data_IF_735315312376
#
_entry.id   IF_735315312376
#
_cell.length_a   1.000
_cell.length_b   1.000
_cell.length_c   1.000
_cell.angle_alpha   90.00
_cell.angle_beta   90.00
_cell.angle_gamma   90.00
#
_symmetry.space_group_name_H-M   'P 1'
#
loop_
_entity.id
_entity.type
_entity.pdbx_description
1 polymer ?
#
# COMPACT_ATOMS: atom_id res chain seq x y z
N UNK A 1 5.93 -28.78 21.17
CA UNK A 1 6.87 -28.12 20.45
C UNK A 1 8.06 -26.77 21.06
N UNK A 2 8.80 -27.14 21.69
CA UNK A 2 9.94 -25.89 21.87
C UNK A 2 10.76 -25.55 20.65
N UNK A 3 10.73 -23.93 20.53
CA UNK A 3 11.59 -23.95 19.28
C UNK A 3 12.52 -22.71 20.54
N UNK A 4 13.86 -22.51 19.93
CA UNK A 4 14.85 -21.49 20.80
C UNK A 4 15.63 -21.30 19.78
N UNK A 5 16.01 -19.73 20.01
CA UNK A 5 16.39 -19.04 18.85
C UNK A 5 18.18 -18.57 19.75
N UNK A 6 19.13 -19.19 19.16
CA UNK A 6 20.36 -18.07 19.94
C UNK A 6 20.92 -17.20 19.37
N UNK A 7 20.11 -16.46 18.35
CA UNK A 7 20.45 -14.96 18.07
C UNK A 7 20.07 -14.09 19.30
N UNK A 8 19.35 -14.76 20.49
CA UNK A 8 19.15 -13.62 21.70
C UNK A 8 20.23 -13.25 22.69
N UNK A 9 21.31 -13.71 22.03
CA UNK A 9 22.44 -14.11 22.99
C UNK A 9 23.44 -13.66 22.21
N UNK A 10 23.36 -12.18 21.99
CA UNK A 10 24.26 -11.28 21.65
C UNK A 10 25.39 -10.51 22.61
N UNK A 11 26.32 -11.02 21.67
CA UNK A 11 27.64 -11.20 21.75
C UNK A 11 28.93 -11.49 20.45
N UNK A 12 29.24 -10.49 19.63
CA UNK A 12 30.11 -11.19 18.24
C UNK A 12 31.11 -12.06 19.37
N UNK A 13 31.49 -12.81 18.45
CA UNK A 13 33.13 -13.88 18.50
C UNK A 13 33.76 -14.10 20.09
N UNK A 14 32.90 -14.94 20.75
CA UNK A 14 33.37 -15.43 21.78
C UNK A 14 32.47 -16.95 22.38
N UNK A 15 33.54 -17.78 22.25
CA UNK A 15 33.21 -19.27 22.70
C UNK A 15 32.40 -19.12 23.70
N UNK A 16 31.24 -19.95 23.75
CA UNK A 16 30.20 -19.63 24.84
C UNK A 16 31.09 -20.06 25.96
N UNK A 17 30.77 -19.52 27.26
CA UNK A 17 30.99 -20.25 28.34
C UNK A 17 29.85 -20.74 29.66
N UNK A 18 30.20 -21.22 30.59
CA UNK A 18 28.98 -22.15 31.28
C UNK A 18 28.08 -21.22 31.42
N UNK A 19 27.76 -19.59 31.87
CA UNK A 19 26.89 -19.07 31.79
C UNK A 19 25.89 -19.27 31.03
N UNK A 20 26.25 -18.97 29.58
CA UNK A 20 25.71 -19.08 28.25
C UNK A 20 24.68 -20.17 28.00
N UNK A 21 25.17 -21.61 28.45
CA UNK A 21 24.80 -22.38 28.70
C UNK A 21 23.74 -22.87 29.44
N UNK A 22 24.03 -21.93 31.15
CA UNK A 22 22.95 -22.35 31.93
C UNK A 22 21.80 -21.38 31.13
N UNK A 23 21.89 -20.00 30.56
CA UNK A 23 20.41 -19.31 30.23
C UNK A 23 20.03 -20.86 28.96
N UNK A 24 20.53 -20.95 28.43
CA UNK A 24 20.24 -21.86 27.20
C UNK A 24 18.81 -23.19 27.60
N UNK A 25 19.67 -23.56 28.61
CA UNK A 25 19.26 -25.02 29.54
C UNK A 25 17.90 -24.37 30.31
N UNK A 26 17.87 -23.15 30.89
CA UNK A 26 16.90 -22.38 31.72
C UNK A 26 15.44 -21.96 30.94
N UNK A 27 16.31 -21.72 29.28
CA UNK A 27 15.33 -20.79 28.49
C UNK A 27 14.36 -21.96 27.64
N UNK A 28 15.12 -23.28 27.42
CA UNK A 28 14.51 -24.50 27.12
C UNK A 28 13.32 -24.84 28.37
N UNK A 29 13.45 -24.77 29.27
CA UNK A 29 13.04 -25.39 30.74
C UNK A 29 11.76 -24.43 30.34
N UNK A 30 11.93 -23.27 30.77
CA UNK A 30 10.94 -21.97 30.79
C UNK A 30 10.02 -22.19 29.32
N UNK A 31 10.24 -22.64 28.48
CA UNK A 31 8.98 -22.49 27.24
C UNK A 31 8.54 -23.92 27.42
N UNK A 32 9.24 -25.08 27.79
CA UNK A 32 8.52 -26.08 28.24
C UNK A 32 7.09 -26.45 29.69
N UNK A 33 7.66 -25.41 30.28
CA UNK A 33 6.51 -25.20 31.44
C UNK A 33 5.36 -24.14 30.53
N UNK A 34 5.73 -23.19 29.75
CA UNK A 34 4.45 -21.93 29.04
C UNK A 34 3.76 -23.30 28.47
N UNK A 35 4.22 -24.49 27.54
CA UNK A 35 3.73 -25.21 26.93
C UNK A 35 2.45 -26.14 28.03
N UNK A 36 2.70 -26.73 29.30
CA UNK A 36 2.27 -27.57 30.19
C UNK A 36 0.81 -26.63 30.52
N UNK A 37 1.22 -25.66 30.89
CA UNK A 37 0.51 -24.97 31.65
C UNK A 37 -0.87 -24.33 30.94
N UNK A 38 -0.90 -24.55 28.87
CA UNK A 38 -1.72 -24.46 28.08
C UNK A 38 -2.86 -25.39 27.82
N UNK A 39 -2.40 -26.30 28.11
CA UNK A 39 -3.03 -27.70 28.63
C UNK A 39 -4.24 -28.28 29.15
N UNK A 40 -4.74 -27.50 30.14
CA UNK A 40 -5.38 -28.10 31.13
C UNK A 40 -5.04 -29.13 31.85
N UNK A 41 -4.37 -30.06 31.73
CA UNK A 41 -3.66 -31.25 32.57
C UNK A 41 -2.99 -30.84 33.50
N UNK A 42 -3.55 -30.31 34.71
CA UNK A 42 -3.17 -30.69 35.88
C UNK A 42 -4.14 -31.74 36.22
N UNK A 43 -3.49 -32.99 36.24
CA UNK A 43 -3.54 -33.92 37.22
C UNK A 43 -2.32 -34.74 36.95
N UNK A 44 -1.75 -35.24 38.29
CA UNK A 44 -0.84 -36.68 38.48
C UNK A 44 0.69 -36.09 38.10
N UNK A 45 1.41 -35.18 38.19
CA UNK A 45 2.67 -34.65 38.42
C UNK A 45 2.80 -34.12 39.76
N UNK A 46 1.83 -34.11 40.48
CA UNK A 46 2.28 -33.39 42.08
C UNK A 46 3.08 -34.30 43.22
N UNK A 47 2.84 -35.50 42.93
CA UNK A 47 2.98 -36.38 43.93
C UNK A 47 4.81 -36.92 43.86
N UNK A 48 5.66 -36.65 43.53
CA UNK A 48 7.38 -36.46 43.57
C UNK A 48 7.63 -34.81 42.93
N UNK A 49 7.22 -33.80 43.43
CA UNK A 49 7.55 -32.36 43.40
C UNK A 49 7.00 -31.64 44.71
N UNK A 50 7.14 -32.40 45.73
CA UNK A 50 7.64 -31.92 47.14
C UNK A 50 8.76 -31.75 47.62
N UNK A 51 9.82 -30.98 46.78
CA UNK A 51 11.42 -30.63 47.28
C UNK A 51 11.59 -29.50 46.01
N UNK A 52 12.20 -28.49 46.57
CA UNK A 52 12.63 -27.37 45.45
C UNK A 52 11.48 -26.51 44.75
N UNK A 53 10.57 -25.84 45.11
CA UNK A 53 10.53 -24.51 45.19
C UNK A 53 11.30 -23.29 45.17
N UNK A 54 12.33 -24.05 44.93
CA UNK A 54 14.02 -22.85 45.13
C UNK A 54 14.21 -22.06 43.74
N UNK A 55 14.47 -20.95 43.77
CA UNK A 55 14.63 -20.22 42.98
C UNK A 55 15.95 -20.40 41.62
N UNK A 56 15.73 -20.73 40.54
CA UNK A 56 15.86 -21.28 39.68
C UNK A 56 17.40 -20.80 39.06
N UNK A 57 17.70 -19.02 39.95
CA UNK A 57 18.73 -18.44 39.51
C UNK A 57 19.66 -19.20 40.15
N UNK A 58 20.14 -20.62 41.27
CA UNK A 58 21.80 -20.86 41.60
C UNK A 58 21.64 -22.27 40.84
N UNK A 59 21.06 -22.25 39.93
CA UNK A 59 21.38 -24.57 40.34
C UNK A 59 22.29 -24.71 39.29
N UNK A 60 23.39 -25.44 39.52
CA UNK A 60 24.27 -25.90 38.56
C UNK A 60 23.82 -26.63 37.07
N UNK A 61 24.11 -26.33 36.53
CA UNK A 61 24.32 -26.68 34.83
C UNK A 61 23.83 -28.06 34.71
N UNK A 62 24.57 -29.22 35.61
CA UNK A 62 24.25 -30.66 35.52
C UNK A 62 22.93 -30.65 36.20
N UNK A 63 22.32 -29.94 37.14
CA UNK A 63 21.18 -29.77 37.83
C UNK A 63 20.01 -29.45 36.80
N UNK A 64 20.26 -28.81 36.10
CA UNK A 64 19.13 -28.11 35.24
C UNK A 64 19.23 -28.92 33.90
N UNK A 65 20.04 -29.69 33.75
CA UNK A 65 20.04 -30.69 32.23
C UNK A 65 19.55 -32.06 33.03
N UNK A 66 19.82 -32.10 34.05
CA UNK A 66 18.90 -33.51 34.93
C UNK A 66 17.14 -33.26 34.96
N UNK A 67 17.28 -31.71 35.54
CA UNK A 67 15.85 -31.56 35.63
C UNK A 67 15.05 -31.43 33.93
N UNK A 68 15.70 -31.11 33.00
CA UNK A 68 15.42 -31.12 31.79
C UNK A 68 15.18 -32.81 31.76
N UNK A 69 15.77 -33.36 32.03
CA UNK A 69 15.83 -34.74 30.98
C UNK A 69 14.86 -35.49 32.31
N UNK A 70 14.44 -35.21 33.11
CA UNK A 70 12.92 -36.12 34.05
C UNK A 70 11.85 -34.95 33.56
N UNK A 71 11.95 -34.09 33.11
CA UNK A 71 10.70 -33.28 32.37
C UNK A 71 10.32 -34.02 31.17
N UNK A 72 10.86 -34.58 30.83
CA UNK A 72 11.21 -35.08 28.83
C UNK A 72 10.79 -36.46 29.13
N UNK A 73 11.39 -37.45 29.95
CA UNK A 73 11.43 -38.80 30.09
C UNK A 73 10.12 -38.90 29.86
N UNK A 74 9.74 -39.96 29.29
CA UNK A 74 8.74 -40.38 28.82
C UNK A 74 7.58 -39.75 27.96
N UNK A 75 7.83 -38.59 27.37
CA UNK A 75 7.32 -37.77 26.76
C UNK A 75 7.61 -37.39 24.81
N UNK A 76 7.18 -37.34 24.25
CA UNK A 76 7.64 -37.07 23.35
C UNK A 76 7.83 -36.08 22.63
N UNK A 77 8.68 -34.95 22.29
CA UNK A 77 9.16 -33.93 22.40
C UNK A 77 9.60 -33.75 21.48
N UNK A 78 9.79 -32.31 20.80
CA UNK A 78 10.41 -31.62 19.64
C UNK A 78 11.06 -30.39 20.18
N UNK A 79 12.02 -29.91 19.91
CA UNK A 79 12.77 -29.23 20.39
C UNK A 79 13.26 -28.60 18.75
N UNK A 80 13.51 -27.09 18.69
CA UNK A 80 14.12 -26.63 16.93
C UNK A 80 15.36 -25.94 18.07
N UNK A 81 16.54 -25.77 17.46
CA UNK A 81 17.78 -25.06 17.79
C UNK A 81 17.78 -24.10 17.02
N UNK A 82 17.30 -23.02 16.99
CA UNK A 82 17.20 -22.16 15.40
C UNK A 82 18.45 -21.24 15.78
N UNK A 83 19.26 -21.27 14.39
CA UNK A 83 20.58 -20.15 14.27
C UNK A 83 21.93 -20.32 14.61
N UNK A 84 22.37 -21.74 15.10
CA UNK A 84 23.52 -21.89 15.58
C UNK A 84 24.46 -21.45 15.21
N UNK A 85 25.72 -21.08 15.47
CA UNK A 85 26.93 -19.96 14.65
C UNK A 85 28.20 -20.40 14.90
N UNK A 86 28.71 -21.34 16.07
CA UNK A 86 29.70 -21.68 16.59
C UNK A 86 29.67 -23.24 16.80
N UNK A 87 30.98 -24.02 17.13
CA UNK A 87 31.00 -25.59 17.33
C UNK A 87 31.04 -25.21 19.22
N UNK A 88 30.57 -26.13 19.67
CA UNK A 88 30.79 -26.18 21.30
C UNK A 88 30.25 -27.49 22.00
N UNK A 89 31.76 -28.04 22.49
CA UNK A 89 31.66 -29.26 23.17
C UNK A 89 30.20 -29.12 23.81
N UNK A 90 29.55 -28.31 24.65
CA UNK A 90 28.31 -28.82 24.98
C UNK A 90 27.05 -29.07 24.39
N UNK A 91 26.86 -28.85 23.45
CA UNK A 91 26.20 -29.26 22.27
C UNK A 91 26.48 -30.08 21.12
N UNK A 92 27.78 -30.28 21.39
CA UNK A 92 28.20 -31.61 20.33
C UNK A 92 27.90 -32.86 20.61
N UNK A 93 27.89 -33.61 19.36
CA UNK A 93 27.01 -34.94 19.32
C UNK A 93 25.92 -34.73 20.29
N UNK A 94 24.38 -34.64 19.54
CA UNK A 94 23.34 -34.66 20.65
C UNK A 94 23.13 -35.75 21.09
N UNK A 95 23.86 -37.04 20.04
CA UNK A 95 23.48 -38.52 20.46
C UNK A 95 24.71 -38.86 21.85
N UNK A 96 25.25 -38.51 21.91
CA UNK A 96 26.37 -39.34 23.50
C UNK A 96 25.29 -38.76 24.58
N UNK A 97 25.66 -39.52 25.58
CA UNK A 97 25.20 -39.38 26.78
C UNK A 97 26.19 -38.82 28.57
N UNK A 98 27.25 -37.75 28.04
CA UNK A 98 27.73 -37.15 28.76
C UNK A 98 26.61 -36.09 29.83
N UNK A 99 27.04 -36.04 30.99
CA UNK A 99 26.78 -35.83 31.87
C UNK A 99 26.87 -34.15 31.81
N UNK A 100 27.49 -33.62 31.44
CA UNK A 100 27.91 -32.17 31.50
C UNK A 100 27.47 -31.53 29.76
N UNK A 101 26.78 -32.12 29.06
CA UNK A 101 26.64 -31.90 27.78
C UNK A 101 25.05 -31.51 28.09
N UNK A 102 23.97 -30.96 26.54
CA UNK A 102 23.17 -30.52 26.52
C UNK A 102 22.17 -31.92 26.18
N UNK A 103 22.88 -33.06 25.34
CA UNK A 103 22.76 -34.06 25.12
C UNK A 103 22.27 -35.34 26.27
N UNK A 104 23.00 -35.04 27.30
CA UNK A 104 21.90 -35.81 28.73
C UNK A 104 20.93 -34.94 29.12
N UNK A 105 20.55 -33.93 29.19
CA UNK A 105 19.36 -33.07 29.14
C UNK A 105 17.81 -33.54 28.28
N UNK A 106 18.08 -34.46 27.41
CA UNK A 106 17.29 -35.26 25.99
C UNK A 106 17.23 -36.38 25.99
N UNK A 107 16.50 -36.89 26.68
CA UNK A 107 15.96 -38.40 27.02
C UNK A 107 15.51 -38.99 25.50
N UNK A 108 17.01 -40.22 25.91
CA UNK A 108 16.71 -41.13 24.30
C UNK A 108 15.58 -42.39 24.62
N UNK A 109 15.05 -42.48 23.25
CA UNK A 109 14.21 -43.98 23.24
C UNK A 109 12.57 -43.22 23.66
N UNK A 110 12.25 -42.08 23.93
CA UNK A 110 11.25 -41.46 24.36
C UNK A 110 10.19 -40.97 23.12
N UNK A 111 11.01 -41.13 21.46
CA UNK A 111 10.45 -40.61 20.73
C UNK A 111 10.46 -38.94 20.90
N UNK A 112 11.48 -38.63 21.38
CA UNK A 112 12.13 -37.42 21.22
C UNK A 112 13.10 -36.96 19.95
N UNK A 113 12.40 -35.83 18.85
CA UNK A 113 13.77 -35.04 18.08
C UNK A 113 13.68 -33.87 18.50
N UNK A 114 15.45 -33.23 17.88
CA UNK A 114 15.71 -32.06 18.03
C UNK A 114 16.19 -31.12 16.33
N UNK A 115 15.65 -30.25 15.98
CA UNK A 115 15.84 -29.81 14.69
C UNK A 115 16.98 -28.61 14.96
N UNK A 116 17.99 -28.97 14.33
CA UNK A 116 19.05 -27.86 14.47
C UNK A 116 19.07 -26.97 13.15
N UNK A 117 18.97 -25.98 12.92
CA UNK A 117 19.10 -24.71 11.56
C UNK A 117 20.44 -23.85 11.82
N UNK A 118 21.00 -23.61 11.14
CA UNK A 118 22.27 -22.99 10.78
C UNK A 118 22.69 -22.81 9.20
N UNK A 119 23.52 -21.74 9.25
CA UNK A 119 24.05 -21.56 8.40
C UNK A 119 25.44 -21.77 7.78
N UNK A 120 25.89 -22.62 8.69
CA UNK A 120 27.62 -23.40 8.81
C UNK A 120 27.39 -24.55 8.81
N UNK A 121 27.40 -25.26 7.72
CA UNK A 121 27.64 -26.98 7.81
C UNK A 121 28.18 -27.53 8.85
N UNK A 122 29.68 -27.18 9.21
CA UNK A 122 30.41 -27.57 10.25
C UNK A 122 29.97 -27.87 11.44
N UNK A 123 28.95 -26.85 11.88
CA UNK A 123 27.89 -26.85 13.23
C UNK A 123 27.31 -27.55 13.02
N UNK A 124 26.05 -28.22 12.05
CA UNK A 124 25.53 -28.92 11.98
C UNK A 124 26.14 -30.35 11.99
N UNK A 125 27.07 -30.39 11.32
CA UNK A 125 27.87 -31.98 11.20
C UNK A 125 28.28 -32.33 12.63
N UNK A 126 29.15 -31.35 13.49
CA UNK A 126 29.34 -31.57 14.71
C UNK A 126 28.48 -31.85 15.60
N UNK A 127 27.15 -31.12 15.55
CA UNK A 127 26.10 -31.47 16.66
C UNK A 127 25.07 -32.57 15.84
N UNK A 128 24.88 -32.77 14.92
CA UNK A 128 23.96 -34.09 14.72
C UNK A 128 24.49 -35.49 14.02
N UNK A 129 25.82 -34.82 13.49
CA UNK A 129 26.51 -35.82 12.49
C UNK A 129 25.97 -36.08 11.41
N UNK A 130 26.74 -36.67 10.14
CA UNK A 130 26.80 -36.46 8.83
C UNK A 130 25.78 -36.82 7.91
N UNK A 131 24.78 -38.13 8.66
CA UNK A 131 24.04 -38.85 8.49
C UNK A 131 22.77 -38.21 8.69
N UNK A 132 22.42 -37.05 9.50
CA UNK A 132 21.39 -36.15 9.83
C UNK A 132 21.57 -35.01 9.22
N UNK A 133 22.04 -34.59 7.98
CA UNK A 133 22.60 -33.55 7.81
C UNK A 133 21.24 -33.49 6.52
N UNK A 134 20.64 -32.14 6.43
CA UNK A 134 19.70 -31.71 5.32
C UNK A 134 20.13 -30.35 4.63
N UNK A 135 20.37 -30.42 3.63
CA UNK A 135 20.73 -29.11 2.94
C UNK A 135 19.63 -28.33 2.59
N UNK A 136 19.25 -27.40 2.28
CA UNK A 136 18.03 -26.34 2.32
C UNK A 136 18.53 -25.81 0.49
N UNK A 137 18.06 -26.32 -0.21
CA UNK A 137 18.67 -25.98 -1.91
C UNK A 137 17.39 -25.05 -2.07
N UNK A 138 18.53 -23.93 -2.97
CA UNK A 138 17.71 -23.00 -3.44
C UNK A 138 16.00 -23.26 -3.94
N UNK A 139 14.75 -22.92 -4.15
CA UNK A 139 13.79 -22.71 -4.53
C UNK A 139 14.07 -22.61 -5.99
N UNK A 140 13.21 -23.10 -7.13
CA UNK A 140 12.71 -23.01 -8.06
C UNK A 140 12.55 -21.58 -9.02
N UNK A 141 12.74 -21.27 -10.25
CA UNK A 141 12.14 -19.73 -10.39
C UNK A 141 10.52 -20.25 -10.65
N UNK A 142 9.71 -20.56 -10.51
CA UNK A 142 8.50 -20.79 -10.52
C UNK A 142 7.91 -20.39 -8.86
N UNK A 143 8.41 -21.02 -8.37
CA UNK A 143 8.02 -20.97 -6.96
C UNK A 143 8.61 -19.64 -6.22
N UNK A 144 9.73 -19.32 -6.70
CA UNK A 144 9.98 -17.64 -6.77
C UNK A 144 8.92 -16.85 -7.13
N UNK A 145 8.33 -17.05 -8.49
CA UNK A 145 7.49 -16.09 -8.64
C UNK A 145 5.93 -16.42 -8.31
N UNK A 146 5.67 -17.33 -7.57
CA UNK A 146 4.68 -17.80 -6.90
C UNK A 146 4.36 -16.89 -5.75
N UNK A 147 5.83 -17.09 -4.69
CA UNK A 147 5.81 -16.75 -3.41
C UNK A 147 5.85 -14.87 -3.80
N UNK A 148 6.56 -14.17 -4.76
CA UNK A 148 5.86 -13.02 -5.18
C UNK A 148 4.73 -12.21 -5.57
N UNK A 149 3.99 -13.59 -6.31
CA UNK A 149 2.22 -13.30 -6.48
C UNK A 149 1.62 -13.68 -5.14
N UNK A 150 1.57 -14.63 -4.37
CA UNK A 150 1.23 -14.21 -3.20
C UNK A 150 1.28 -13.33 -1.90
N UNK A 151 2.82 -12.87 -2.06
CA UNK A 151 3.17 -11.62 -1.14
C UNK A 151 2.58 -10.58 -1.61
N UNK A 152 2.46 -10.47 -2.98
CA UNK A 152 1.36 -8.98 -3.75
C UNK A 152 -0.06 -9.05 -2.67
N UNK A 153 -0.33 -10.20 -3.01
CA UNK A 153 -2.02 -10.63 -3.16
C UNK A 153 -2.13 -10.47 -1.45
N UNK A 154 -1.32 -11.01 -0.41
CA UNK A 154 -1.24 -10.67 0.97
C UNK A 154 -0.89 -9.26 1.64
N UNK A 155 -0.50 -8.18 0.96
CA UNK A 155 -0.10 -7.31 0.64
C UNK A 155 -1.34 -6.08 0.07
N UNK A 156 -2.20 -6.91 -0.60
CA UNK A 156 -3.61 -6.36 -0.92
C UNK A 156 -3.18 -5.01 -2.09
N UNK A 157 -1.92 -5.64 -2.63
CA UNK A 157 -1.20 -4.53 -3.74
C UNK A 157 -1.25 -5.34 -4.85
N UNK A 158 -1.82 -4.11 -6.04
CA UNK A 158 -1.97 -4.36 -7.06
C UNK A 158 -1.46 -4.19 -8.51
N UNK A 159 -0.66 -4.85 -9.19
CA UNK A 159 -0.10 -4.56 -10.11
C UNK A 159 -0.81 -3.77 -11.57
N UNK A 160 -1.25 -2.24 -11.36
CA UNK A 160 -2.16 -1.87 -12.67
C UNK A 160 -1.28 -2.19 -13.64
N UNK A 161 -0.75 -3.19 -14.70
CA UNK A 161 -0.09 -3.69 -15.58
C UNK A 161 -0.93 -3.93 -16.80
N UNK A 162 -0.89 -2.49 -17.75
CA UNK A 162 -2.23 -2.27 -19.00
C UNK A 162 -1.49 -3.78 -19.65
N UNK A 163 -0.37 -4.47 -19.78
CA UNK A 163 -0.05 -5.39 -20.78
C UNK A 163 0.74 -6.44 -20.62
N UNK A 164 -0.09 -7.52 -20.97
CA UNK A 164 0.57 -9.03 -20.85
C UNK A 164 2.11 -8.87 -21.09
N UNK A 165 2.83 -8.20 -22.15
CA UNK A 165 3.86 -7.96 -22.29
C UNK A 165 4.80 -7.67 -21.15
N UNK A 166 4.28 -6.22 -20.30
CA UNK A 166 4.95 -5.93 -19.16
C UNK A 166 4.93 -6.78 -17.76
N UNK A 167 3.84 -7.27 -17.97
CA UNK A 167 4.14 -8.63 -16.62
C UNK A 167 5.12 -9.87 -17.07
N UNK A 168 5.06 -10.28 -18.04
CA UNK A 168 5.74 -11.18 -18.61
C UNK A 168 7.55 -10.40 -18.44
N UNK A 169 7.97 -9.47 -18.25
CA UNK A 169 9.30 -8.56 -18.61
C UNK A 169 9.13 -9.08 -16.75
N UNK A 170 7.98 -8.41 -15.99
CA UNK A 170 8.45 -8.68 -14.14
C UNK A 170 8.96 -10.19 -13.71
N UNK A 171 7.78 -11.18 -14.66
CA UNK A 171 7.75 -12.38 -14.09
C UNK A 171 9.44 -13.16 -14.44
N UNK A 172 9.71 -12.52 -15.65
CA UNK A 172 11.62 -12.69 -16.13
C UNK A 172 12.63 -12.07 -15.03
N UNK A 173 12.49 -11.18 -14.65
CA UNK A 173 13.95 -10.28 -13.94
C UNK A 173 12.67 -10.64 -12.66
N UNK A 174 12.17 -11.11 -11.83
CA UNK A 174 12.09 -11.60 -10.84
C UNK A 174 12.40 -12.74 -10.90
N UNK A 175 12.74 -14.12 -12.11
CA UNK A 175 13.16 -15.92 -11.94
C UNK A 175 14.70 -15.08 -12.23
N UNK A 176 15.47 -14.42 -12.16
CA UNK A 176 16.43 -13.87 -12.83
C UNK A 176 17.08 -13.15 -11.47
N UNK A 177 16.68 -12.42 -10.71
CA UNK A 177 17.00 -12.14 -9.60
C UNK A 177 16.89 -12.60 -8.40
N UNK A 178 15.89 -13.69 -8.32
CA UNK A 178 15.75 -14.31 -7.15
C UNK A 178 16.78 -15.18 -6.58
N UNK A 179 17.29 -15.95 -7.50
CA UNK A 179 18.46 -16.99 -7.90
C UNK A 179 17.53 -18.00 -6.90
N UNK A 180 16.46 -18.56 -6.49
CA UNK A 180 15.90 -19.16 -5.71
C UNK A 180 16.04 -18.97 -4.35
N UNK A 181 15.86 -17.54 -3.95
CA UNK A 181 15.93 -17.49 -2.74
C UNK A 181 14.61 -16.64 -2.31
N UNK A 182 13.85 -17.32 -1.36
CA UNK A 182 12.33 -16.73 -0.94
C UNK A 182 12.14 -15.56 -0.44
N UNK A 183 13.43 -15.30 0.73
CA UNK A 183 13.30 -13.81 0.98
C UNK A 183 13.36 -12.57 -0.52
N UNK A 184 14.36 -12.47 -1.59
CA UNK A 184 14.05 -12.23 -2.58
C UNK A 184 13.00 -11.49 -3.22
N UNK A 185 12.33 -12.85 -3.39
CA UNK A 185 10.70 -12.36 -4.10
C UNK A 185 10.20 -11.81 -3.43
N UNK A 186 9.79 -11.79 -1.86
CA UNK A 186 9.18 -11.39 -0.94
C UNK A 186 9.69 -9.67 -0.66
N UNK A 187 10.87 -9.61 -0.65
CA UNK A 187 11.57 -8.12 -1.11
C UNK A 187 11.40 -7.41 -1.90
N UNK A 188 11.17 -7.62 -3.23
CA UNK A 188 10.70 -7.76 -5.00
C UNK A 188 9.52 -7.51 -4.76
N UNK A 189 8.58 -8.05 -4.01
CA UNK A 189 6.97 -7.42 -4.23
C UNK A 189 6.63 -6.67 -3.03
N UNK A 190 7.26 -6.35 -2.39
CA UNK A 190 7.12 -5.10 -1.45
C UNK A 190 7.87 -3.79 -2.62
N UNK A 191 8.57 -3.62 -3.41
CA UNK A 191 9.11 -2.77 -3.91
C UNK A 191 8.48 -2.75 -5.37
N UNK A 192 8.52 -3.67 -6.19
CA UNK A 192 7.78 -3.50 -7.85
C UNK A 192 6.49 -2.59 -7.93
N UNK A 193 5.40 -2.70 -6.85
CA UNK A 193 4.37 -2.22 -7.77
C UNK A 193 4.70 -0.55 -7.08
N UNK A 194 5.48 -0.43 -5.95
CA UNK A 194 5.53 1.34 -5.55
C UNK A 194 6.17 1.77 -7.09
N UNK A 195 7.40 1.08 -7.43
CA UNK A 195 8.37 1.76 -8.62
C UNK A 195 7.37 1.47 -9.82
N UNK A 196 6.05 0.96 -9.90
CA UNK A 196 5.33 0.78 -11.20
C UNK A 196 4.37 2.02 -11.45
N UNK A 197 3.97 2.19 -9.83
CA UNK A 197 3.14 3.22 -9.68
C UNK A 197 3.40 5.01 -9.70
N UNK A 198 4.98 4.68 -9.61
CA UNK A 198 6.16 6.06 -9.68
C UNK A 198 6.47 6.11 -11.00
N UNK A 199 6.33 5.44 -12.12
CA UNK A 199 6.47 5.31 -13.45
C UNK A 199 5.70 5.66 -13.83
N UNK A 200 4.03 5.25 -14.03
CA UNK A 200 2.94 5.60 -14.33
C UNK A 200 2.60 6.89 -13.80
N UNK A 201 2.91 7.68 -12.69
CA UNK A 201 2.16 8.83 -12.42
C UNK A 201 3.41 9.79 -13.21
N UNK A 202 4.49 8.98 -13.40
CA UNK A 202 5.28 10.16 -13.66
C UNK A 202 5.15 10.74 -15.82
N UNK A 203 5.15 9.08 -16.29
CA UNK A 203 3.98 9.58 -17.46
C UNK A 203 3.01 9.99 -17.70
N UNK A 204 2.06 10.39 -16.96
CA UNK A 204 0.96 10.65 -17.18
C UNK A 204 0.99 12.01 -16.69
N UNK A 205 2.28 12.64 -15.70
CA UNK A 205 2.34 13.88 -15.49
C UNK A 205 3.11 14.62 -16.89
N UNK A 206 3.62 13.87 -17.36
CA UNK A 206 4.23 14.44 -19.03
C UNK A 206 2.99 14.61 -20.06
N UNK A 207 1.72 13.92 -19.72
CA UNK A 207 0.84 14.11 -20.88
C UNK A 207 0.19 15.32 -20.15
N UNK A 208 0.36 15.96 -19.23
CA UNK A 208 -0.19 17.37 -18.70
C UNK A 208 0.67 18.84 -18.61
N UNK A 209 1.72 18.37 -18.81
CA UNK A 209 2.98 19.10 -18.77
C UNK A 209 2.62 19.73 -20.52
N UNK A 210 2.45 21.28 -20.42
CA UNK A 210 3.04 22.18 -21.74
C UNK A 210 4.32 22.59 -21.89
N UNK A 211 5.15 22.08 -22.39
CA UNK A 211 6.59 22.66 -22.99
C UNK A 211 6.66 23.91 -23.18
N UNK A 212 7.99 24.80 -22.56
CA UNK A 212 7.17 26.72 -22.45
C UNK A 212 7.54 26.62 -23.87
N UNK A 213 8.43 26.22 -24.91
CA UNK A 213 8.37 26.15 -26.40
C UNK A 213 6.71 26.57 -27.33
N UNK A 214 5.99 25.57 -26.70
CA UNK A 214 4.58 25.48 -27.12
C UNK A 214 3.73 26.73 -26.85
N UNK A 215 4.23 27.59 -25.65
CA UNK A 215 3.52 28.64 -25.70
C UNK A 215 4.12 30.44 -25.30
N UNK A 216 5.11 29.86 -26.84
CA UNK A 216 5.92 31.25 -27.36
C UNK A 216 5.18 31.54 -28.77
N UNK A 217 4.53 32.87 -28.68
CA UNK A 217 3.84 33.11 -30.00
C UNK A 217 4.99 33.70 -31.15
N UNK A 218 6.51 33.44 -31.29
CA UNK A 218 6.81 33.96 -32.16
C UNK A 218 7.85 32.65 -32.52
N UNK A 219 7.30 31.51 -32.33
CA UNK A 219 8.37 30.32 -33.22
C UNK A 219 7.95 30.56 -34.52
N UNK A 220 9.54 30.73 -34.88
CA UNK A 220 9.74 30.59 -36.31
C UNK A 220 9.92 28.73 -37.05
N UNK A 221 10.10 27.75 -36.02
CA UNK A 221 10.38 26.72 -36.62
C UNK A 221 9.53 25.25 -35.42
N UNK A 222 8.37 24.62 -36.14
CA UNK A 222 7.79 23.70 -35.13
C UNK A 222 9.04 23.26 -34.18
N UNK A 223 8.52 23.52 -33.52
CA UNK A 223 9.50 23.12 -31.57
C UNK A 223 9.35 21.29 -32.48
N UNK A 224 10.66 21.24 -32.46
CA UNK A 224 10.54 19.06 -31.84
C UNK A 224 10.42 18.48 -30.21
N UNK A 225 9.40 19.17 -29.83
CA UNK A 225 9.14 18.76 -28.36
C UNK A 225 8.10 17.78 -28.60
N UNK A 226 7.31 17.46 -26.96
CA UNK A 226 6.65 16.05 -27.07
C UNK A 226 5.10 17.12 -26.99
N UNK A 227 4.18 16.62 -27.62
CA UNK A 227 2.74 17.37 -27.53
C UNK A 227 1.82 16.56 -26.31
N UNK A 228 1.56 17.21 -25.12
CA UNK A 228 0.90 16.62 -24.40
C UNK A 228 -0.75 16.40 -24.78
N UNK A 229 -0.74 14.95 -24.46
CA UNK A 229 -2.23 14.87 -24.69
C UNK A 229 -3.45 15.21 -24.29
N UNK A 230 -3.01 15.86 -22.55
CA UNK A 230 -4.05 16.22 -21.54
C UNK A 230 -3.10 17.76 -21.02
N UNK A 231 -3.00 18.47 -21.77
CA UNK A 231 -2.80 19.44 -21.50
C UNK A 231 -3.17 20.15 -20.25
N UNK A 232 -2.60 20.98 -19.17
CA UNK A 232 -3.54 21.08 -17.83
C UNK A 232 -3.21 22.99 -17.94
N UNK A 233 -4.12 23.63 -17.95
CA UNK A 233 -3.32 24.89 -16.68
C UNK A 233 -3.96 25.08 -15.18
N UNK A 234 -3.49 24.73 -14.27
CA UNK A 234 -4.06 25.51 -12.76
C UNK A 234 -4.06 26.70 -12.20
N UNK A 235 -4.74 26.68 -11.67
CA UNK A 235 -5.56 28.40 -10.95
C UNK A 235 -5.68 27.79 -9.18
N UNK A 236 -4.65 28.37 -8.57
CA UNK A 236 -4.63 27.94 -7.20
C UNK A 236 -4.79 29.45 -6.00
N UNK A 237 -6.10 29.36 -5.62
CA UNK A 237 -6.43 30.19 -4.47
C UNK A 237 -5.45 30.13 -3.55
N UNK A 238 -4.88 31.46 -2.92
CA UNK A 238 -4.39 31.50 -2.36
C UNK A 238 -4.83 32.38 -0.76
N UNK A 239 -6.59 33.06 -1.04
CA UNK A 239 -7.19 33.64 0.18
C UNK A 239 -7.61 32.81 1.62
N UNK A 240 -8.01 31.38 0.67
CA UNK A 240 -8.86 30.61 1.56
C UNK A 240 -7.98 29.86 2.79
N UNK A 241 -6.70 29.64 3.04
CA UNK A 241 -6.00 28.81 3.14
C UNK A 241 -5.81 28.94 4.66
N UNK A 242 -7.11 28.84 5.87
CA UNK A 242 -6.95 28.38 7.11
C UNK A 242 -5.47 28.35 7.54
N UNK A 243 -4.23 27.80 6.75
CA UNK A 243 -2.67 27.85 7.10
C UNK A 243 -2.23 28.46 5.10
N UNK A 244 -1.79 29.61 5.56
CA UNK A 244 -1.10 30.17 4.58
C UNK A 244 -0.08 29.80 3.84
N UNK A 245 0.56 28.40 4.60
CA UNK A 245 1.48 27.36 4.24
C UNK A 245 1.38 26.36 3.16
N UNK A 246 -0.06 26.43 2.85
CA UNK A 246 -0.64 25.04 2.84
C UNK A 246 -0.58 25.56 0.83
N UNK A 247 -0.94 26.80 0.89
CA UNK A 247 -1.15 27.62 -0.98
C UNK A 247 0.01 27.90 -1.14
N UNK A 248 1.34 28.34 -0.25
CA UNK A 248 2.45 28.34 -1.09
C UNK A 248 2.97 26.81 -1.43
N UNK A 249 2.56 25.34 -0.70
CA UNK A 249 3.50 24.49 -0.71
C UNK A 249 2.61 23.83 -2.19
N UNK A 250 1.42 23.93 -1.99
CA UNK A 250 0.68 23.51 -3.41
C UNK A 250 1.50 23.72 -5.02
N UNK A 251 1.16 25.24 -4.56
CA UNK A 251 2.11 26.16 -5.52
C UNK A 251 3.54 25.54 -6.16
N UNK A 252 4.35 25.54 -4.94
CA UNK A 252 5.61 25.08 -5.34
C UNK A 252 5.27 23.51 -6.00
N UNK A 253 4.49 22.72 -5.39
CA UNK A 253 4.37 21.36 -6.07
C UNK A 253 4.27 21.25 -6.57
N UNK A 254 3.23 21.75 -7.70
CA UNK A 254 2.84 21.95 -9.46
C UNK A 254 3.62 22.48 -9.98
N UNK A 255 4.39 22.98 -9.64
CA UNK A 255 5.48 24.04 -10.49
C UNK A 255 6.59 23.14 -10.17
N UNK A 256 6.89 22.40 -9.55
CA UNK A 256 7.53 21.09 -9.81
C UNK A 256 7.49 20.28 -10.59
N UNK A 257 6.23 19.73 -10.72
CA UNK A 257 5.99 18.62 -11.96
C UNK A 257 5.11 19.20 -12.69
N UNK A 258 4.64 20.22 -12.84
CA UNK A 258 4.34 21.00 -14.45
C UNK A 258 5.10 21.99 -14.88
N UNK A 259 4.55 22.92 -15.26
CA UNK A 259 5.54 24.50 -15.40
C UNK A 259 5.42 25.66 -14.87
N UNK A 260 5.81 26.78 -14.28
CA UNK A 260 5.64 28.07 -13.95
C UNK A 260 4.58 28.98 -14.71
N UNK A 261 4.97 28.60 -16.06
CA UNK A 261 3.84 29.29 -17.21
C UNK A 261 2.21 28.56 -17.50
N UNK A 262 2.30 27.05 -16.61
CA UNK A 262 0.77 26.46 -16.48
C UNK A 262 0.45 27.05 -14.62
N UNK A 263 0.81 26.97 -14.03
CA UNK A 263 0.50 27.17 -12.27
C UNK A 263 0.76 28.10 -11.93
N UNK A 264 -0.65 28.95 -12.03
CA UNK A 264 -0.85 30.57 -11.74
C UNK A 264 -1.38 30.82 -9.98
N UNK A 265 -0.96 31.35 -9.08
CA UNK A 265 -1.06 32.22 -7.76
C UNK A 265 -2.65 32.64 -8.19
N UNK A 266 -3.48 33.46 -7.40
CA UNK A 266 -4.47 33.64 -7.66
C UNK A 266 -5.14 34.24 -6.25
N UNK A 267 -5.47 35.46 -6.34
CA UNK A 267 -5.94 36.09 -5.10
C UNK A 267 -6.97 37.58 -5.21
N UNK A 268 -7.96 37.09 -4.81
CA UNK A 268 -9.36 38.12 -5.03
C UNK A 268 -9.20 39.46 -4.47
N UNK A 269 -7.84 40.31 -3.39
CA UNK A 269 -8.00 41.06 -3.23
C UNK A 269 -6.56 41.96 -3.23
N UNK A 270 -6.28 43.41 -3.34
CA UNK A 270 -4.87 44.06 -3.97
C UNK A 270 -4.94 44.17 -2.26
N UNK A 271 -4.20 42.92 -1.40
CA UNK A 271 -3.55 43.09 -0.05
C UNK A 271 -2.67 43.82 -0.45
N UNK A 272 -2.09 45.19 0.15
CA UNK A 272 -0.86 45.42 0.15
C UNK A 272 -0.33 44.89 1.53
N UNK A 273 0.59 44.38 1.42
CA UNK A 273 1.98 43.79 2.33
C UNK A 273 2.38 42.80 1.70
N UNK A 274 3.93 42.64 1.63
CA UNK A 274 5.20 41.79 1.33
C UNK A 274 4.22 40.35 1.40
N UNK A 275 4.31 40.15 0.02
CA UNK A 275 3.72 38.55 -0.13
C UNK A 275 5.04 38.14 -1.14
N UNK A 276 5.62 36.85 -0.44
CA UNK A 276 6.79 36.11 -1.58
C UNK A 276 6.60 36.21 -3.02
N UNK A 277 5.42 35.75 -2.70
CA UNK A 277 4.56 35.25 -4.38
C UNK A 277 4.15 36.25 -5.06
N UNK A 278 4.16 36.54 -6.15
CA UNK A 278 3.47 37.17 -6.87
C UNK A 278 1.41 36.61 -7.40
N UNK A 279 0.74 37.07 -7.44
CA UNK A 279 -0.58 36.70 -7.80
C UNK A 279 -0.82 37.22 -9.30
N UNK A 280 -1.69 36.05 -10.02
CA UNK A 280 -1.99 36.35 -11.34
C UNK A 280 -3.45 37.05 -11.22
N UNK A 281 -3.74 37.44 -12.49
CA UNK A 281 -5.06 38.22 -12.93
C UNK A 281 -5.45 37.00 -13.92
N UNK A 282 -6.75 36.12 -13.56
CA UNK A 282 -6.72 34.97 -14.36
C UNK A 282 -7.40 35.32 -15.52
N UNK A 283 -7.89 36.33 -15.56
CA UNK A 283 -8.32 37.47 -17.35
C UNK A 283 -7.23 37.51 -17.87
N UNK A 284 -5.75 38.24 -17.58
CA UNK A 284 -4.53 38.35 -18.04
C UNK A 284 -4.25 37.29 -18.44
N UNK A 285 -4.16 36.35 -17.70
CA UNK A 285 -3.39 34.55 -17.83
C UNK A 285 -4.05 34.18 -19.40
N UNK A 286 -5.40 33.80 -18.71
CA UNK A 286 -6.52 33.15 -19.94
C UNK A 286 -6.49 33.62 -21.30
N UNK A 287 -6.03 35.39 -21.59
CA UNK A 287 -6.20 36.02 -22.81
C UNK A 287 -4.36 35.41 -23.38
N UNK A 288 -3.87 35.66 -22.15
CA UNK A 288 -2.30 35.47 -22.96
C UNK A 288 -2.24 33.96 -23.74
N UNK A 289 -2.61 32.85 -22.92
CA UNK A 289 -2.27 31.47 -23.31
C UNK A 289 -3.03 31.12 -24.45
N UNK A 290 -4.57 31.79 -24.37
CA UNK A 290 -5.72 31.35 -25.28
C UNK A 290 -5.01 32.42 -27.04
N UNK A 291 -4.68 33.42 -26.64
CA UNK A 291 -4.59 34.27 -27.80
C UNK A 291 -3.10 33.80 -28.31
N UNK A 292 -2.32 33.35 -27.29
CA UNK A 292 -0.62 32.93 -27.62
C UNK A 292 -1.16 31.66 -29.07
N UNK A 293 -2.05 30.66 -28.62
CA UNK A 293 -2.44 29.20 -29.14
C UNK A 293 -3.43 29.80 -30.71
N UNK A 294 -3.78 31.06 -30.09
CA UNK A 294 -5.02 31.36 -31.71
C UNK A 294 -3.89 32.04 -32.56
N UNK A 295 -2.50 32.95 -32.03
CA UNK A 295 -1.49 33.31 -33.07
C UNK A 295 -0.71 32.24 -33.72
N UNK A 296 -0.56 30.82 -33.05
CA UNK A 296 0.11 29.83 -33.28
C UNK A 296 -0.91 29.20 -34.45
N UNK A 297 -2.05 28.89 -34.06
CA UNK A 297 -2.76 28.21 -35.14
C UNK A 297 -2.94 29.07 -36.49
N UNK A 298 -3.00 30.33 -36.41
CA UNK A 298 -3.04 31.11 -37.49
C UNK A 298 -2.08 30.78 -38.42
N UNK A 299 -0.75 30.59 -37.53
CA UNK A 299 0.08 30.23 -38.06
C UNK A 299 0.85 29.24 -39.15
N UNK A 300 -0.45 28.20 -38.51
CA UNK A 300 0.01 27.02 -39.48
C UNK A 300 0.11 25.76 -38.46
N UNK A 301 -0.04 25.87 -37.49
CA UNK A 301 1.00 24.98 -36.26
C UNK A 301 -0.26 24.08 -35.47
N UNK A 302 -0.08 23.00 -36.06
CA UNK A 302 -1.24 22.16 -35.83
C UNK A 302 -1.69 21.48 -34.50
N UNK A 303 -0.62 21.54 -33.67
CA UNK A 303 -0.87 21.53 -32.08
C UNK A 303 -1.49 22.58 -31.42
N UNK A 304 -1.35 23.53 -31.53
CA UNK A 304 -2.23 24.77 -31.33
C UNK A 304 -3.50 24.55 -31.12
N UNK A 305 -3.73 24.54 -31.75
CA UNK A 305 -5.47 23.57 -32.10
C UNK A 305 -6.19 21.84 -31.44
N UNK A 306 -4.83 21.18 -31.49
CA UNK A 306 -5.00 19.89 -30.70
C UNK A 306 -4.59 20.63 -28.84
N UNK A 307 -4.18 21.27 -28.35
CA UNK A 307 -3.63 21.86 -27.40
C UNK A 307 -5.40 22.61 -26.86
N UNK A 308 -5.06 23.52 -27.47
CA UNK A 308 -6.52 24.42 -27.44
C UNK A 308 -8.08 23.21 -27.16
N UNK A 309 -8.01 22.63 -27.89
CA UNK A 309 -9.33 21.55 -27.78
C UNK A 309 -8.93 20.76 -26.66
N UNK A 310 -7.41 20.31 -25.80
CA UNK A 310 -7.55 19.60 -25.05
C UNK A 310 -7.30 19.95 -23.71
N UNK A 311 -7.07 20.87 -23.59
CA UNK A 311 -6.83 21.48 -22.53
C UNK A 311 -7.93 21.87 -21.12
N UNK A 312 -7.29 21.45 -20.56
CA UNK A 312 -8.34 21.13 -18.99
C UNK A 312 -7.93 22.80 -17.77
N UNK A 313 -8.94 23.42 -17.61
CA UNK A 313 -8.57 24.43 -16.73
C UNK A 313 -8.83 23.63 -15.15
N UNK A 314 -7.93 23.68 -14.27
CA UNK A 314 -8.25 23.00 -13.15
C UNK A 314 -8.02 24.26 -11.99
N UNK A 315 -8.99 24.45 -11.14
CA UNK A 315 -9.22 25.35 -10.02
C UNK A 315 -8.89 24.83 -8.60
N UNK A 316 -7.90 25.28 -8.00
CA UNK A 316 -7.64 24.50 -6.99
C UNK A 316 -8.16 25.79 -5.86
N UNK A 317 -9.34 25.63 -5.02
CA UNK A 317 -10.00 27.03 -4.61
C UNK A 317 -10.72 26.89 -4.13
N UNK A 318 -11.06 28.10 -2.82
CA UNK A 318 -12.79 28.02 -2.60
C UNK A 318 -13.72 28.45 -3.69
N UNK A 319 -15.34 28.58 -3.60
CA UNK A 319 -15.75 28.93 -4.88
C UNK A 319 -15.97 30.25 -5.04
N UNK A 320 -15.71 30.92 -4.53
CA UNK A 320 -15.15 32.38 -4.74
C UNK A 320 -14.52 32.60 -6.11
N UNK A 321 -12.97 31.80 -5.81
CA UNK A 321 -12.43 31.86 -7.08
C UNK A 321 -12.74 31.06 -8.20
N UNK A 322 -13.53 29.92 -8.32
CA UNK A 322 -13.71 28.79 -8.97
C UNK A 322 -15.16 30.17 -9.72
N UNK A 323 -16.07 30.17 -8.83
CA UNK A 323 -16.85 30.97 -9.63
C UNK A 323 -16.12 32.59 -10.61
N UNK A 324 -15.21 33.60 -9.96
CA UNK A 324 -14.50 34.17 -10.50
C UNK A 324 -13.88 33.95 -11.94
N UNK A 325 -12.84 32.62 -12.14
CA UNK A 325 -12.41 32.23 -13.17
C UNK A 325 -13.50 31.50 -14.40
N UNK A 326 -14.25 30.64 -13.92
CA UNK A 326 -15.53 30.69 -14.17
C UNK A 326 -16.35 31.68 -15.33
N UNK A 327 -16.63 32.84 -14.85
CA UNK A 327 -16.94 33.76 -15.23
C UNK A 327 -15.99 34.73 -16.56
N UNK A 328 -14.86 34.56 -15.92
CA UNK A 328 -14.17 34.97 -16.93
C UNK A 328 -13.78 34.35 -18.43
N UNK A 329 -13.27 32.88 -17.86
CA UNK A 329 -13.81 32.10 -18.93
C UNK A 329 -14.94 32.12 -19.91
N UNK A 330 -16.41 32.31 -19.43
CA UNK A 330 -17.36 32.56 -20.27
C UNK A 330 -17.30 33.99 -21.08
N UNK A 331 -17.02 35.34 -20.58
CA UNK A 331 -16.74 36.05 -20.39
C UNK A 331 -15.64 37.21 -22.07
N UNK A 332 -14.72 35.65 -21.85
CA UNK A 332 -13.88 35.60 -23.20
C UNK A 332 -14.45 35.02 -24.45
N UNK A 333 -15.22 34.29 -24.61
CA UNK A 333 -16.22 34.05 -25.81
C UNK A 333 -15.36 33.49 -26.76
N UNK A 334 -14.14 32.33 -25.61
CA UNK A 334 -13.48 30.73 -26.67
C UNK A 334 -14.48 30.22 -27.96
N UNK A 335 -13.50 29.99 -29.12
CA UNK A 335 -14.41 29.20 -30.20
C UNK A 335 -14.84 27.69 -29.31
N UNK A 336 -14.19 27.36 -28.48
CA UNK A 336 -14.77 25.93 -27.75
C UNK A 336 -14.26 26.39 -26.29
N UNK A 337 -15.33 25.67 -25.48
CA UNK A 337 -15.45 26.04 -23.57
C UNK A 337 -14.05 24.88 -23.11
N UNK A 338 -12.90 25.54 -22.65
CA UNK A 338 -12.29 23.82 -21.69
C UNK A 338 -12.80 23.35 -21.22
N UNK A 339 -12.36 22.34 -20.49
CA UNK A 339 -12.77 21.40 -20.08
C UNK A 339 -12.26 21.60 -18.59
N UNK A 340 -13.17 22.22 -17.85
CA UNK A 340 -13.08 22.82 -15.78
C UNK A 340 -13.35 21.85 -14.78
N UNK A 341 -12.26 21.73 -14.27
CA UNK A 341 -11.98 21.10 -12.89
C UNK A 341 -12.01 21.80 -11.51
N UNK A 342 -12.91 22.17 -11.17
CA UNK A 342 -12.85 22.49 -9.47
C UNK A 342 -12.68 21.44 -8.08
N UNK A 343 -11.47 21.81 -7.96
CA UNK A 343 -10.90 21.13 -6.36
C UNK A 343 -10.65 21.74 -5.25
N UNK A 344 -12.13 21.44 -4.58
CA UNK A 344 -12.04 21.53 -3.26
C UNK A 344 -10.59 21.36 -1.95
N UNK A 345 -10.03 22.70 -1.48
CA UNK A 345 -8.81 22.84 -0.75
C UNK A 345 -8.96 21.45 0.17
N UNK A 346 -9.80 21.39 0.78
CA UNK A 346 -9.98 20.14 2.06
C UNK A 346 -9.25 18.67 1.20
N UNK A 347 -9.90 18.65 -0.50
CA UNK A 347 -9.39 17.43 -0.54
C UNK A 347 -7.95 17.01 -0.44
N UNK A 348 -7.19 17.98 -1.06
CA UNK A 348 -5.87 18.41 -1.25
C UNK A 348 -4.91 17.96 0.27
N UNK A 349 -5.97 18.54 1.50
CA UNK A 349 -5.36 18.17 2.76
C UNK A 349 -5.10 17.10 3.17
N UNK A 350 -6.07 16.45 2.90
CA UNK A 350 -6.72 14.96 2.91
C UNK A 350 -6.02 13.36 2.61
N UNK A 351 -5.51 14.08 0.85
CA UNK A 351 -5.23 13.20 -0.13
C UNK A 351 -3.18 13.09 0.56
N UNK A 352 -2.72 13.48 1.28
CA UNK A 352 -1.48 13.23 1.63
C UNK A 352 -0.18 13.92 0.50
N UNK A 353 -0.88 15.05 0.13
CA UNK A 353 -0.14 15.90 -0.76
C UNK A 353 0.15 15.48 -1.97
N UNK A 354 0.15 14.55 -2.77
CA UNK A 354 0.48 13.80 -4.24
C UNK A 354 -0.35 14.48 -5.04
N UNK A 355 0.08 14.96 -6.30
CA UNK A 355 -0.44 15.55 -7.87
C UNK A 355 -1.46 14.43 -7.82
N UNK A 356 -0.91 13.10 -8.00
CA UNK A 356 -1.48 12.32 -8.78
C UNK A 356 -2.66 11.68 -7.91
N UNK A 357 -2.61 11.41 -6.32
CA UNK A 357 -3.10 11.26 -5.36
C UNK A 357 -4.17 12.15 -5.49
N UNK A 358 -4.38 13.40 -5.32
CA UNK A 358 -5.57 14.47 -5.71
C UNK A 358 -6.12 14.58 -6.57
N UNK A 359 -6.16 14.07 -7.67
CA UNK A 359 -6.74 13.75 -9.01
C UNK A 359 -7.44 12.32 -8.78
N UNK A 360 -6.92 11.48 -8.32
CA UNK A 360 -7.72 10.22 -7.91
C UNK A 360 -7.11 9.24 -8.84
N UNK A 361 -6.39 9.39 -8.92
CA UNK A 361 -5.09 8.35 -10.37
C UNK A 361 -4.57 7.39 -9.80
N UNK A 362 -3.70 7.03 -8.20
CA UNK A 362 -3.10 6.43 -7.79
C UNK A 362 -3.13 5.52 -6.45
N UNK A 363 -4.41 5.96 -5.89
CA UNK A 363 -4.91 5.20 -4.37
C UNK A 363 -5.57 4.07 -4.54
N UNK A 364 -5.64 2.77 -4.13
CA UNK A 364 -6.20 1.84 -3.60
C UNK A 364 -7.41 3.05 -3.08
N UNK A 365 -8.42 3.37 -3.29
CA UNK A 365 -9.30 4.49 -2.80
C UNK A 365 -10.09 3.40 -1.48
N UNK A 366 -9.79 3.50 -0.21
CA UNK A 366 -10.72 3.86 1.24
C UNK A 366 -10.89 5.04 0.89
N UNK A 367 -12.35 5.17 -0.31
CA UNK A 367 -13.46 6.07 -0.16
C UNK A 367 -14.15 6.59 1.02
N UNK A 368 -13.38 7.55 2.47
CA UNK A 368 -14.66 7.44 3.28
C UNK A 368 -15.64 8.26 2.97
N UNK A 369 -17.25 7.84 2.50
CA UNK A 369 -18.31 8.44 2.94
C UNK A 369 -19.34 8.68 4.13
N UNK A 370 -19.34 9.66 4.77
CA UNK A 370 -20.22 9.42 5.75
C UNK A 370 -21.86 9.29 4.79
N UNK A 371 -22.67 8.08 4.83
CA UNK A 371 -23.72 7.88 4.24
C UNK A 371 -24.85 7.44 5.35
N UNK A 372 -26.16 8.26 5.05
CA UNK A 372 -27.19 7.28 5.35
C UNK A 372 -27.66 6.49 5.44
N UNK A 373 -28.19 5.42 6.53
CA UNK A 373 -28.25 4.03 6.06
C UNK A 373 -29.39 4.15 4.69
N UNK A 374 -30.44 4.77 4.16
CA UNK A 374 -31.00 4.56 3.25
C UNK A 374 -29.66 4.71 1.45
N UNK A 375 -29.07 6.35 1.19
CA UNK A 375 -27.53 5.67 0.46
C UNK A 375 -26.95 4.43 0.80
N UNK A 376 -26.81 4.14 1.65
CA UNK A 376 -25.78 2.17 2.12
C UNK A 376 -26.79 1.28 1.46
N UNK A 377 -28.10 1.42 1.30
CA UNK A 377 -29.39 0.37 1.55
C UNK A 377 -29.13 0.40 -0.02
N UNK A 378 -29.22 1.47 -1.03
CA UNK A 378 -29.33 1.55 -2.00
C UNK A 378 -28.24 1.18 -3.02
N UNK A 379 -26.79 1.83 -2.74
CA UNK A 379 -25.36 0.83 -3.36
C UNK A 379 -25.41 -0.45 -3.12
N UNK A 380 -25.61 -1.10 -1.86
CA UNK A 380 -25.67 -2.44 -1.59
C UNK A 380 -26.20 -3.45 -2.72
N UNK A 381 -27.60 -2.98 -3.40
CA UNK A 381 -27.61 -3.55 -4.33
C UNK A 381 -27.16 -3.87 -5.77
N UNK A 382 -26.21 -2.82 -5.83
CA UNK A 382 -25.00 -3.13 -7.09
C UNK A 382 -24.13 -4.25 -6.79
N UNK A 383 -23.79 -4.55 -5.29
CA UNK A 383 -22.85 -5.46 -5.61
C UNK A 383 -22.96 -6.85 -6.14
N UNK A 384 -24.12 -7.56 -6.50
CA UNK A 384 -24.58 -8.96 -7.22
C UNK A 384 -25.46 -8.66 -8.37
N UNK A 385 -25.59 -7.37 -9.03
CA UNK A 385 -25.85 -6.84 -10.29
C UNK A 385 -25.63 -5.45 -10.86
N UNK A 386 -24.71 -5.32 -11.89
CA UNK A 386 -23.81 -3.97 -11.94
C UNK A 386 -25.51 -2.54 -12.35
N UNK A 387 -26.42 -3.14 -13.02
CA UNK A 387 -27.32 -2.21 -13.38
C UNK A 387 -28.54 -2.55 -13.23
N UNK A 388 -29.83 -1.81 -12.52
CA UNK A 388 -30.84 -1.77 -12.31
C UNK A 388 -31.98 -0.86 -12.67
N UNK A 389 -32.81 -1.57 -13.05
CA UNK A 389 -34.55 -0.44 -13.21
C UNK A 389 -34.98 0.62 -12.03
N UNK A 390 -35.07 1.64 -12.27
CA UNK A 390 -35.72 2.22 -11.16
C UNK A 390 -36.93 1.77 -9.97
N UNK A 391 -37.62 0.82 -10.90
CA UNK A 391 -39.00 -0.33 -10.03
C UNK A 391 -37.99 -1.31 -9.47
N UNK A 392 -37.08 -2.06 -10.12
CA UNK A 392 -36.65 -3.02 -9.42
C UNK A 392 -35.84 -2.78 -8.15
N UNK A 393 -34.86 -2.08 -8.53
CA UNK A 393 -34.19 -1.32 -7.29
C UNK A 393 -35.01 -1.11 -6.28
N UNK A 394 -36.22 -0.22 -6.66
CA UNK A 394 -36.95 0.59 -5.65
C UNK A 394 -37.99 -0.78 -4.52
N UNK A 395 -38.03 -1.94 -5.52
CA UNK A 395 -38.61 -3.17 -4.74
C UNK A 395 -37.44 -4.12 -3.60
N UNK A 396 -36.17 -3.75 -4.46
CA UNK A 396 -35.18 -4.63 -3.83
C UNK A 396 -34.54 -3.93 -2.77
N UNK A 397 -34.87 -2.35 -2.38
CA UNK A 397 -34.61 -1.84 -1.34
C UNK A 397 -35.69 -1.45 -0.34
N UNK A 398 -36.74 -1.81 -0.92
CA UNK A 398 -37.64 -2.08 -0.10
C UNK A 398 -38.03 -0.46 -0.01
N UNK A 399 -38.49 0.13 -0.56
CA UNK A 399 -38.34 1.79 -0.37
C UNK A 399 -39.98 2.17 -1.65
N UNK A 400 -40.17 3.44 -1.80
CA UNK A 400 -40.83 3.96 -2.63
C UNK A 400 -40.24 4.53 -3.94
N UNK A 401 -40.55 4.25 -4.82
CA UNK A 401 -40.28 4.90 -6.23
C UNK A 401 -39.54 6.10 -6.08
N UNK A 402 -40.24 7.23 -5.72
CA UNK A 402 -40.07 8.61 -5.42
C UNK A 402 -39.25 8.98 -4.17
N UNK A 403 -39.19 8.08 -3.61
CA UNK A 403 -38.37 7.63 -2.30
C UNK A 403 -36.90 7.65 -2.96
N UNK A 404 -36.80 6.12 -3.52
CA UNK A 404 -35.37 6.18 -4.25
C UNK A 404 -34.80 6.91 -5.25
N UNK A 405 -35.80 7.56 -6.33
CA UNK A 405 -35.40 8.44 -7.32
C UNK A 405 -34.79 10.03 -6.70
N UNK A 406 -35.32 10.51 -5.53
CA UNK A 406 -34.69 11.46 -4.91
C UNK A 406 -32.70 11.12 -3.46
N UNK A 407 -32.98 9.92 -3.77
CA UNK A 407 -31.86 9.45 -2.76
C UNK A 407 -30.80 9.16 -4.01
N UNK A 408 -31.12 8.59 -4.79
CA UNK A 408 -30.19 7.75 -5.68
C UNK A 408 -29.43 8.73 -6.69
N UNK A 409 -29.61 10.28 -6.48
CA UNK A 409 -28.87 11.17 -7.06
C UNK A 409 -27.42 11.93 -6.34
N UNK A 410 -27.79 11.21 -4.97
CA UNK A 410 -26.65 11.19 -4.13
C UNK A 410 -25.45 10.53 -4.60
N UNK A 411 -25.68 9.36 -5.32
CA UNK A 411 -24.56 8.69 -5.91
C UNK A 411 -24.41 8.92 -7.41
N UNK A 412 -25.49 9.39 -8.37
CA UNK A 412 -25.03 10.10 -9.90
C UNK A 412 -24.21 11.26 -9.61
N UNK A 413 -24.78 11.94 -8.36
CA UNK A 413 -23.79 13.31 -8.22
C UNK A 413 -22.54 13.37 -7.58
N UNK A 414 -22.09 11.56 -7.54
CA UNK A 414 -20.89 11.47 -6.94
C UNK A 414 -20.04 10.63 -8.57
N UNK A 415 -20.83 10.41 -9.47
CA UNK A 415 -20.19 9.32 -10.54
C UNK A 415 -19.99 8.39 -10.12
N UNK A 416 -20.25 7.55 -9.08
CA UNK A 416 -20.80 6.78 -9.29
C UNK A 416 -21.78 5.56 -9.89
N UNK A 417 -22.81 6.31 -10.01
CA UNK A 417 -24.06 5.49 -10.73
C UNK A 417 -24.32 6.25 -12.13
N UNK A 418 -24.44 5.96 -13.11
CA UNK A 418 -24.74 6.33 -14.21
C UNK A 418 -26.13 6.18 -14.42
N UNK A 419 -27.34 7.35 -15.12
CA UNK A 419 -28.96 7.10 -14.92
C UNK A 419 -28.61 6.92 -16.77
N UNK A 420 -29.42 5.92 -17.40
CA UNK A 420 -29.36 5.89 -18.91
C UNK A 420 -31.54 6.04 -18.52
N UNK A 421 -32.15 7.09 -19.71
CA UNK A 421 -33.32 7.04 -20.00
C UNK A 421 -33.91 5.73 -20.40
N UNK A 422 -35.06 5.03 -19.67
CA UNK A 422 -35.56 3.83 -20.35
C UNK A 422 -36.66 4.52 -21.56
N UNK A 423 -36.97 3.17 -22.79
CA UNK A 423 -37.85 3.23 -23.32
C UNK A 423 -39.15 3.92 -23.22
N UNK A 424 -39.49 3.75 -21.70
CA UNK A 424 -40.92 4.12 -21.07
C UNK A 424 -40.48 5.45 -20.04
N UNK A 425 -41.54 6.61 -19.96
CA UNK A 425 -41.19 7.60 -19.50
C UNK A 425 -40.90 8.13 -17.65
N UNK A 426 -41.38 6.60 -17.62
CA UNK A 426 -41.30 6.65 -15.83
C UNK A 426 -40.18 5.52 -15.48
N UNK A 427 -39.55 5.13 -16.25
CA UNK A 427 -38.51 4.05 -15.70
C UNK A 427 -37.03 3.93 -16.29
N UNK A 428 -36.28 4.40 -14.99
CA UNK A 428 -34.99 5.47 -15.38
C UNK A 428 -33.89 3.74 -15.12
N UNK A 429 -33.15 3.86 -15.90
CA UNK A 429 -31.86 2.60 -15.50
C UNK A 429 -30.34 3.07 -15.16
N UNK A 430 -30.13 2.75 -13.79
CA UNK A 430 -29.01 3.06 -12.84
C UNK A 430 -27.99 1.57 -13.48
N UNK A 431 -27.14 2.33 -14.09
CA UNK A 431 -25.82 1.25 -13.94
C UNK A 431 -24.86 1.79 -13.21
N UNK A 432 -23.55 1.13 -12.41
CA UNK A 432 -22.28 1.49 -12.05
C UNK A 432 -21.44 1.23 -12.91
N UNK A 433 -20.73 2.49 -12.93
CA UNK A 433 -19.52 2.34 -13.48
C UNK A 433 -18.11 2.11 -13.67
N UNK A 434 -17.73 1.99 -15.06
CA UNK A 434 -16.82 0.53 -14.67
C UNK A 434 -15.35 1.13 -14.11
N UNK A 435 -15.43 1.77 -13.65
CA UNK A 435 -13.88 2.14 -12.88
C UNK A 435 -14.05 2.09 -11.61
N UNK A 436 -15.31 1.24 -11.04
CA UNK A 436 -15.18 1.63 -9.81
C UNK A 436 -15.61 -0.61 -9.60
N UNK A 437 -15.36 -0.94 -10.52
CA UNK A 437 -15.82 -2.90 -10.16
C UNK A 437 -14.08 -3.04 -9.10
N UNK A 438 -14.02 -3.01 -8.07
CA UNK A 438 -13.34 -4.21 -7.34
C UNK A 438 -13.07 -3.87 -6.02
N UNK A 439 -12.69 -2.85 -5.34
CA UNK A 439 -12.30 -2.45 -4.62
C UNK A 439 -13.08 -1.05 -3.17
N UNK A 440 -13.78 -0.23 -4.47
CA UNK A 440 -14.95 0.77 -3.24
C UNK A 440 -16.23 -0.21 -2.83
N UNK A 441 -16.35 -1.11 -3.05
CA UNK A 441 -17.77 -1.67 -2.78
C UNK A 441 -17.50 -2.71 -1.49
N UNK A 442 -16.54 -2.99 -1.40
CA UNK A 442 -15.95 -4.04 -0.01
C UNK A 442 -15.95 -3.16 1.20
N UNK A 443 -15.44 -1.78 1.12
CA UNK A 443 -15.11 -0.89 2.14
C UNK A 443 -16.12 0.05 2.70
N UNK A 444 -17.23 0.25 1.96
CA UNK A 444 -18.58 0.92 2.25
C UNK A 444 -19.44 -0.01 2.99
N UNK A 445 -18.68 -1.37 3.34
CA UNK A 445 -19.29 -2.40 4.21
C UNK A 445 -18.98 -2.75 5.75
N UNK A 446 -18.01 -1.82 6.09
CA UNK A 446 -17.62 -2.11 7.39
C UNK A 446 -18.16 -1.21 7.95
N UNK A 447 -18.01 0.23 7.51
CA UNK A 447 -18.59 1.11 8.81
C UNK A 447 -20.02 1.02 9.11
N UNK A 448 -20.91 0.90 8.16
CA UNK A 448 -22.47 0.31 8.31
C UNK A 448 -23.03 -0.91 9.44
N UNK A 449 -21.97 -1.50 9.79
CA UNK A 449 -22.54 -2.65 10.60
C UNK A 449 -21.90 -1.89 12.33
N UNK A 450 -21.36 -0.56 12.25
CA UNK A 450 -21.15 -0.41 13.53
C UNK A 450 -21.71 1.02 13.99
N UNK A 451 -22.83 1.12 13.22
CA UNK A 451 -23.87 2.07 13.72
C UNK A 451 -25.13 2.40 13.80
N UNK A 452 -25.69 0.74 13.47
CA UNK A 452 -27.35 0.29 13.68
C UNK A 452 -27.42 -0.12 14.90
#
# INVERSE_FOLDING_TARGET
MVRVHFQSFNSCNFDWNSAQFHVLVRRILDKLRAVDSGNGAIDNLNDAIVEEEGDISGLGLERLLARLNRLLSGKGYLIVLDDVWHISEFYSDLGCTFQDRLSYGLPKGSGGAVIVTTRIPEVAEHMVGRNNLITVEPLDTESCWRIFMETIKDNKEVLNISTHETLDKIKNEIKDQCYGLPLAAKELAGIIPKRIREIESNRFLKEMYIPDELLHADLEVEPAVHIPKFPVLVFIDMKNMNNKQLGEKLLDKFRYHLNKKQVFAVLEEKSDTKKKVKAHDPERVLKDVYGTLEKLKRKGYGFADEIQKTMTVIIVGGDSVANWILGVICDLKLPELPSIAPIPLQTISLIGGSISSSFGWFEDREMQFMVAPLHAAIIMQFQDQKSWTSKDLAAAVGVPIDTLNRRINFWISKGILAELLGEDTDDHMFTLMEGMIGSCLCFLFCFVIFYL
#
